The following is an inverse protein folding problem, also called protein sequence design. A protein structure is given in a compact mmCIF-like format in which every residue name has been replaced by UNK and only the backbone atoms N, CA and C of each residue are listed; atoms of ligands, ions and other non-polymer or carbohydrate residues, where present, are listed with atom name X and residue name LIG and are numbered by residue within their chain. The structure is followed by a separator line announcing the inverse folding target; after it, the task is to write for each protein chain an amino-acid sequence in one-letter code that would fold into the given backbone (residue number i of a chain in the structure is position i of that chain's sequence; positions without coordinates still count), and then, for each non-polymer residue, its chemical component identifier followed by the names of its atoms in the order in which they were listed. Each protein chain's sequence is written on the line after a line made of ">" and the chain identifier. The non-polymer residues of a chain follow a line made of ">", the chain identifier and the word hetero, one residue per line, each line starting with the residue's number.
data_IF_032704080355
#
_entry.id   IF_032704080355
#
_cell.length_a   1.000
_cell.length_b   1.000
_cell.length_c   1.000
_cell.angle_alpha   90.00
_cell.angle_beta   90.00
_cell.angle_gamma   90.00
#
_symmetry.space_group_name_H-M   'P 1'
#
loop_
_entity.id
_entity.type
_entity.pdbx_description
1 polymer ?
#
# COMPACT_ATOMS: atom_id res chain seq x y z
N UNK A 1 3.25 43.93 13.37
CA UNK A 1 2.47 42.93 13.41
C UNK A 1 2.74 42.05 12.29
N UNK A 2 3.07 40.43 13.06
CA UNK A 2 3.24 39.41 11.88
C UNK A 2 2.13 39.01 11.37
N UNK A 3 1.83 39.52 10.04
CA UNK A 3 0.80 39.21 9.37
C UNK A 3 0.88 37.12 8.92
N UNK A 4 0.43 36.76 9.85
CA UNK A 4 0.19 35.23 9.77
C UNK A 4 -1.03 34.54 8.67
N UNK A 5 -0.25 34.38 7.37
CA UNK A 5 -1.39 33.73 6.29
C UNK A 5 -1.78 32.22 7.01
N UNK A 6 -3.33 32.29 6.35
CA UNK A 6 -3.59 30.59 6.89
C UNK A 6 -2.62 29.96 6.18
N UNK A 7 -2.19 28.72 6.17
CA UNK A 7 -0.97 28.00 6.04
C UNK A 7 -2.26 27.25 5.36
N UNK A 8 -2.26 27.46 3.82
CA UNK A 8 -3.20 26.72 3.14
C UNK A 8 -3.06 25.14 3.25
N UNK A 9 -3.53 23.96 3.63
CA UNK A 9 -3.15 22.85 3.63
C UNK A 9 -3.52 22.28 2.39
N UNK A 10 -2.41 21.50 1.79
CA UNK A 10 -3.24 20.69 0.45
C UNK A 10 -3.10 19.53 1.10
N UNK A 11 -4.46 18.66 0.86
CA UNK A 11 -4.77 17.36 1.02
C UNK A 11 -4.10 16.37 -0.21
N UNK A 12 -3.31 16.00 0.27
CA UNK A 12 -2.71 14.60 -0.89
C UNK A 12 -3.95 13.20 -0.92
N UNK A 13 -4.62 13.00 -1.76
CA UNK A 13 -5.90 12.29 -1.81
C UNK A 13 -5.14 11.00 -2.78
N UNK A 14 -5.65 9.48 -2.14
CA UNK A 14 -5.07 8.29 -2.88
C UNK A 14 -5.98 8.25 -3.69
N UNK A 15 -6.12 7.65 -5.19
CA UNK A 15 -6.84 7.16 -6.17
C UNK A 15 -7.79 6.23 -5.55
N UNK A 16 -9.03 6.35 -6.17
CA UNK A 16 -9.73 4.70 -5.91
C UNK A 16 -8.81 3.40 -6.31
N UNK A 17 -8.84 2.77 -5.62
CA UNK A 17 -8.36 1.03 -6.28
C UNK A 17 -9.34 0.06 -5.73
N UNK A 18 -10.08 -0.40 -6.53
CA UNK A 18 -11.50 -1.19 -6.42
C UNK A 18 -10.81 -3.00 -6.09
N UNK A 19 -11.26 -3.52 -5.76
CA UNK A 19 -10.61 -4.82 -5.37
C UNK A 19 -12.05 -6.07 -5.90
N UNK A 20 -12.85 -5.95 -5.27
CA UNK A 20 -14.32 -6.77 -5.84
C UNK A 20 -14.27 -6.61 -7.29
N UNK A 21 -14.13 -7.90 -7.80
CA UNK A 21 -14.69 -8.25 -8.97
C UNK A 21 -13.38 -7.59 -10.11
N UNK A 22 -12.07 -7.34 -9.85
CA UNK A 22 -10.73 -7.33 -10.30
C UNK A 22 -9.97 -8.41 -9.67
N UNK A 23 -9.95 -8.93 -9.13
CA UNK A 23 -9.11 -9.91 -8.81
C UNK A 23 -9.28 -10.79 -9.86
N UNK A 24 -7.79 -11.76 -10.25
CA UNK A 24 -7.62 -12.40 -11.60
C UNK A 24 -6.63 -13.62 -11.03
N UNK A 25 -7.46 -15.12 -11.11
CA UNK A 25 -6.03 -16.20 -10.70
C UNK A 25 -4.55 -15.85 -10.99
N UNK A 26 -3.45 -15.74 -10.50
CA UNK A 26 -2.30 -15.58 -11.24
C UNK A 26 -2.01 -16.80 -12.34
N UNK A 27 -2.88 -17.81 -12.10
CA UNK A 27 -2.77 -18.87 -13.53
C UNK A 27 -3.31 -18.43 -14.99
N UNK A 28 -4.34 -17.62 -14.34
CA UNK A 28 -5.28 -17.14 -15.83
C UNK A 28 -4.47 -15.60 -16.28
N UNK A 29 -3.74 -15.02 -15.27
CA UNK A 29 -3.51 -13.59 -14.93
C UNK A 29 -2.14 -13.41 -15.91
N UNK A 30 -0.62 -14.33 -15.45
CA UNK A 30 -0.07 -14.48 -16.11
C UNK A 30 0.20 -14.39 -17.90
N UNK A 31 -0.72 -15.23 -18.65
CA UNK A 31 -0.36 -15.85 -20.36
C UNK A 31 -1.49 -14.70 -20.59
N UNK A 32 -2.65 -13.77 -19.94
CA UNK A 32 -2.97 -13.06 -20.44
C UNK A 32 -2.02 -11.65 -20.17
N UNK A 33 -1.12 -11.12 -19.95
CA UNK A 33 -0.21 -10.63 -19.12
C UNK A 33 1.08 -10.39 -20.02
N UNK A 34 0.99 -11.80 -20.71
CA UNK A 34 2.11 -12.29 -21.68
C UNK A 34 1.36 -11.92 -22.94
N UNK A 35 0.34 -12.39 -23.58
CA UNK A 35 -0.58 -11.54 -24.80
C UNK A 35 -0.79 -10.65 -24.78
N UNK A 36 -0.85 -10.07 -23.68
CA UNK A 36 -0.98 -8.12 -23.56
C UNK A 36 0.34 -7.50 -23.91
N UNK A 37 1.35 -7.90 -23.50
CA UNK A 37 2.78 -7.75 -23.97
C UNK A 37 3.45 -7.98 -25.46
N UNK A 38 2.56 -8.81 -26.11
CA UNK A 38 2.27 -9.79 -27.89
C UNK A 38 1.85 -8.43 -28.61
N UNK A 39 0.36 -8.25 -28.29
CA UNK A 39 -0.29 -7.18 -28.52
C UNK A 39 0.03 -5.82 -28.68
N UNK A 40 1.00 -5.29 -27.98
CA UNK A 40 1.63 -4.05 -28.00
C UNK A 40 2.95 -3.83 -28.57
N UNK A 41 3.40 -5.40 -29.06
CA UNK A 41 4.80 -5.25 -30.40
C UNK A 41 5.57 -5.46 -29.82
N UNK A 42 5.75 -6.38 -28.43
CA UNK A 42 6.65 -6.63 -27.96
C UNK A 42 7.34 -7.88 -28.72
N UNK A 43 8.08 -8.35 -28.45
CA UNK A 43 9.18 -9.55 -29.52
C UNK A 43 9.11 -10.50 -28.40
N UNK A 44 8.58 -11.51 -28.54
CA UNK A 44 9.01 -13.24 -28.34
C UNK A 44 10.60 -13.52 -28.22
N UNK A 45 10.75 -14.12 -26.87
CA UNK A 45 12.30 -14.23 -26.60
C UNK A 45 13.40 -13.31 -26.92
N UNK A 46 12.58 -12.00 -26.67
CA UNK A 46 13.54 -10.81 -26.15
C UNK A 46 12.94 -9.87 -25.26
N UNK A 47 11.92 -10.27 -24.84
CA UNK A 47 10.90 -10.09 -23.13
C UNK A 47 11.74 -10.14 -22.24
N UNK A 48 12.63 -9.55 -21.55
CA UNK A 48 12.52 -9.42 -20.21
C UNK A 48 11.81 -9.29 -18.94
N UNK A 49 11.16 -10.44 -18.49
CA UNK A 49 9.91 -9.87 -17.17
C UNK A 49 11.03 -9.77 -15.90
N UNK A 50 10.74 -8.59 -14.91
CA UNK A 50 10.89 -8.32 -13.81
C UNK A 50 9.47 -8.25 -12.97
N UNK A 51 10.14 -8.14 -11.50
CA UNK A 51 9.01 -8.20 -10.78
C UNK A 51 9.58 -7.85 -9.34
N UNK A 52 8.75 -6.72 -8.63
CA UNK A 52 9.16 -6.22 -7.61
C UNK A 52 8.00 -6.68 -6.30
N UNK A 53 8.28 -8.03 -6.03
CA UNK A 53 7.51 -8.94 -5.07
C UNK A 53 7.77 -8.76 -3.43
N UNK A 54 7.38 -9.32 -2.74
CA UNK A 54 7.45 -9.07 -1.14
C UNK A 54 8.61 -10.41 -1.00
N UNK A 55 9.52 -10.55 -0.13
CA UNK A 55 10.44 -11.93 0.11
C UNK A 55 9.66 -12.97 0.83
N UNK A 56 8.34 -12.59 0.86
CA UNK A 56 7.51 -13.80 1.72
C UNK A 56 7.15 -14.91 0.39
N UNK A 57 6.98 -16.15 1.02
CA UNK A 57 7.37 -17.43 0.28
C UNK A 57 5.72 -17.54 -0.28
N UNK A 58 4.92 -17.12 -0.26
CA UNK A 58 3.15 -17.14 -1.12
C UNK A 58 3.52 -16.47 -2.35
N UNK A 59 4.74 -15.36 -2.14
CA UNK A 59 4.69 -14.21 -3.85
C UNK A 59 5.85 -15.71 -4.80
N UNK A 60 6.11 -17.11 -4.24
CA UNK A 60 6.92 -17.77 -4.72
C UNK A 60 6.50 -18.34 -5.98
N UNK A 61 4.88 -18.46 -6.29
CA UNK A 61 4.08 -19.39 -7.18
C UNK A 61 4.02 -18.16 -8.24
N UNK A 62 3.94 -17.11 -8.23
CA UNK A 62 3.70 -15.99 -9.04
C UNK A 62 4.94 -15.94 -9.88
N UNK A 63 6.20 -16.09 -9.53
CA UNK A 63 7.58 -15.85 -9.65
C UNK A 63 7.61 -17.12 -10.64
N UNK A 64 7.62 -18.21 -10.63
CA UNK A 64 7.10 -19.75 -11.40
C UNK A 64 6.34 -19.49 -12.68
N UNK A 65 4.66 -18.66 -12.75
CA UNK A 65 4.79 -18.77 -13.58
C UNK A 65 4.91 -17.68 -14.46
N UNK A 66 5.06 -16.37 -13.86
CA UNK A 66 6.10 -15.55 -14.72
C UNK A 66 6.99 -16.76 -15.72
N UNK A 67 8.11 -16.86 -15.07
CA UNK A 67 8.56 -17.49 -15.31
C UNK A 67 8.52 -19.15 -16.43
N UNK A 68 7.67 -19.43 -16.44
CA UNK A 68 6.55 -20.40 -17.22
C UNK A 68 6.61 -19.52 -18.84
N UNK A 69 5.92 -18.10 -18.68
CA UNK A 69 5.05 -17.68 -19.38
C UNK A 69 6.45 -17.09 -20.44
N UNK A 70 6.83 -16.78 -19.36
CA UNK A 70 7.86 -16.21 -20.56
C UNK A 70 9.26 -16.14 -20.86
N UNK A 71 9.52 -17.56 -20.77
CA UNK A 71 10.26 -18.39 -20.77
C UNK A 71 11.79 -18.04 -20.29
N UNK A 72 11.86 -17.25 -18.95
CA UNK A 72 12.73 -16.53 -18.48
C UNK A 72 12.69 -16.19 -17.16
N UNK A 73 13.53 -16.34 -15.87
CA UNK A 73 13.37 -15.98 -14.67
C UNK A 73 13.61 -14.70 -14.48
N UNK A 74 12.61 -14.25 -13.68
CA UNK A 74 12.12 -12.76 -13.74
C UNK A 74 13.42 -12.19 -12.95
N UNK A 75 13.52 -10.76 -13.30
CA UNK A 75 14.96 -10.35 -12.62
C UNK A 75 13.97 -9.37 -11.29
N UNK A 76 14.91 -9.44 -10.43
CA UNK A 76 14.29 -8.95 -8.92
C UNK A 76 14.93 -7.45 -9.42
N UNK A 77 13.52 -6.77 -9.15
CA UNK A 77 13.68 -5.62 -8.49
C UNK A 77 12.89 -5.08 -6.98
N UNK A 78 12.69 -6.16 -6.73
CA UNK A 78 11.67 -6.32 -5.54
C UNK A 78 12.81 -5.94 -4.25
N UNK A 79 12.71 -5.26 -3.45
CA UNK A 79 12.48 -5.05 -1.91
C UNK A 79 11.10 -5.51 -1.34
N UNK A 80 11.54 -5.68 0.07
CA UNK A 80 10.48 -6.33 1.33
C UNK A 80 9.41 -5.35 1.11
N UNK A 81 7.80 -5.84 1.00
CA UNK A 81 6.68 -4.76 1.17
C UNK A 81 6.24 -4.41 -0.26
N UNK A 82 6.82 -4.63 -1.25
CA UNK A 82 6.80 -4.24 -2.71
C UNK A 82 7.12 -3.09 -3.33
N UNK A 83 8.82 -2.51 -2.89
CA UNK A 83 8.95 -1.48 -3.16
C UNK A 83 10.29 -1.79 -4.26
N UNK A 84 10.09 -1.09 -5.16
CA UNK A 84 10.99 -1.11 -6.02
C UNK A 84 12.30 -0.53 -5.79
N UNK A 85 13.49 -1.41 -6.10
CA UNK A 85 14.86 -0.83 -6.25
C UNK A 85 15.26 0.10 -7.38
N UNK A 86 15.22 1.46 -7.45
CA UNK A 86 15.22 2.21 -8.40
C UNK A 86 17.28 1.82 -9.39
N UNK A 87 17.73 1.90 -8.42
CA UNK A 87 19.21 1.66 -8.88
C UNK A 87 19.88 0.27 -9.60
N UNK A 88 18.17 -0.67 -9.92
CA UNK A 88 18.54 -1.73 -10.70
C UNK A 88 18.00 -1.49 -11.80
N UNK A 89 17.27 -0.29 -12.44
CA UNK A 89 16.87 -0.22 -13.83
C UNK A 89 18.35 -0.51 -14.50
N UNK A 90 19.09 0.39 -14.49
CA UNK A 90 19.84 0.03 -15.73
C UNK A 90 20.12 -1.15 -15.86
N UNK A 91 20.73 -2.25 -14.63
CA UNK A 91 20.65 -3.63 -15.11
C UNK A 91 19.72 -4.20 -15.91
N UNK A 92 18.74 -4.16 -15.12
CA UNK A 92 17.75 -4.69 -15.46
C UNK A 92 17.53 -4.01 -17.48
N UNK A 93 17.77 -2.95 -17.63
CA UNK A 93 17.67 -2.39 -19.17
C UNK A 93 18.21 -3.28 -20.24
N UNK A 94 19.76 -3.43 -19.61
CA UNK A 94 20.84 -4.61 -20.25
C UNK A 94 20.55 -5.70 -20.51
N UNK A 95 19.30 -6.20 -19.52
CA UNK A 95 19.11 -7.58 -19.82
C UNK A 95 17.92 -8.28 -21.03
N UNK A 96 17.33 -7.35 -21.53
CA UNK A 96 16.53 -7.61 -22.37
C UNK A 96 15.93 -6.59 -23.86
N UNK A 97 15.79 -6.47 -24.38
CA UNK A 97 15.19 -5.58 -25.52
C UNK A 97 13.47 -4.85 -25.52
N UNK A 98 12.81 -5.97 -24.78
CA UNK A 98 11.49 -5.55 -24.19
C UNK A 98 11.24 -5.70 -23.32
N UNK A 99 10.66 -4.94 -22.21
CA UNK A 99 10.66 -4.91 -20.85
C UNK A 99 9.46 -5.05 -20.38
N UNK A 100 9.32 -6.18 -18.99
CA UNK A 100 8.15 -5.88 -18.17
C UNK A 100 8.16 -5.63 -16.68
N UNK A 101 8.42 -5.08 -16.28
CA UNK A 101 7.87 -4.58 -14.58
C UNK A 101 6.67 -5.11 -13.69
N UNK A 102 6.34 -6.37 -13.34
CA UNK A 102 5.47 -6.32 -12.37
C UNK A 102 5.41 -6.07 -11.20
N UNK A 103 5.15 -4.79 -10.28
CA UNK A 103 5.15 -4.45 -8.62
C UNK A 103 3.76 -5.03 -8.42
N UNK A 104 4.67 -5.62 -7.49
CA UNK A 104 2.92 -5.80 -5.86
C UNK A 104 3.51 -6.06 -4.81
N UNK A 105 2.28 -4.57 -3.89
CA UNK A 105 2.25 -5.10 -2.70
C UNK A 105 1.49 -6.44 -2.06
N UNK A 106 1.29 -6.96 -1.17
CA UNK A 106 0.49 -8.42 -0.94
C UNK A 106 -0.36 -8.45 0.54
N UNK A 107 -1.31 -8.97 0.63
CA UNK A 107 -1.90 -9.25 1.81
C UNK A 107 -2.81 -10.42 1.31
N UNK A 108 -2.94 -11.03 2.98
CA UNK A 108 -3.12 -12.60 3.08
C UNK A 108 -5.30 -11.65 3.31
N UNK A 109 -5.88 -12.96 2.35
CA UNK A 109 -7.41 -12.55 2.18
C UNK A 109 -8.25 -14.78 2.78
N UNK A 110 -8.67 -14.34 3.90
CA UNK A 110 -9.79 -15.30 4.29
C UNK A 110 -11.12 -15.18 3.29
N UNK A 111 -11.09 -16.13 2.51
CA UNK A 111 -12.46 -15.89 1.91
C UNK A 111 -13.85 -16.33 2.09
N UNK A 112 -13.28 -17.23 3.16
CA UNK A 112 -14.47 -17.57 4.50
C UNK A 112 -15.38 -16.32 5.28
N UNK A 113 -14.27 -15.65 6.06
CA UNK A 113 -14.54 -14.25 6.56
C UNK A 113 -14.72 -13.24 5.63
N UNK A 114 -13.89 -13.22 4.64
CA UNK A 114 -13.87 -11.92 3.84
C UNK A 114 -12.74 -10.59 4.70
N UNK A 115 -11.81 -11.68 5.59
CA UNK A 115 -10.84 -10.76 6.36
C UNK A 115 -9.48 -10.48 5.85
N UNK A 116 -9.15 -9.69 6.10
CA UNK A 116 -7.79 -9.04 5.14
C UNK A 116 -6.27 -8.97 6.52
N UNK A 117 -5.28 -9.36 5.79
CA UNK A 117 -4.12 -9.56 6.64
C UNK A 117 -3.11 -10.60 7.16
N UNK A 118 -4.15 -11.76 7.16
CA UNK A 118 -3.55 -13.08 7.93
C UNK A 118 -3.48 -14.40 6.75
N UNK A 119 -2.65 -15.07 6.88
CA UNK A 119 -2.60 -16.37 6.00
C UNK A 119 -1.96 -17.51 6.33
N UNK A 120 -2.50 -19.02 6.17
CA UNK A 120 -2.13 -19.91 7.08
C UNK A 120 -0.68 -20.19 6.35
N UNK A 121 -0.04 -20.57 7.53
CA UNK A 121 1.53 -20.97 6.94
C UNK A 121 1.83 -22.35 6.63
N UNK A 122 2.36 -22.87 5.51
CA UNK A 122 2.02 -24.69 5.08
C UNK A 122 2.78 -25.42 5.98
N UNK A 123 3.95 -24.54 6.36
CA UNK A 123 5.19 -25.21 6.40
C UNK A 123 5.59 -25.68 8.35
N UNK A 124 4.36 -25.33 8.95
CA UNK A 124 4.70 -25.14 10.64
C UNK A 124 3.08 -26.50 10.72
N UNK A 125 3.42 -26.95 11.75
CA UNK A 125 2.72 -27.80 12.36
C UNK A 125 1.59 -27.41 13.25
N UNK A 126 0.69 -27.94 12.69
CA UNK A 126 -0.76 -27.49 13.04
C UNK A 126 -1.50 -26.11 11.98
N UNK A 127 -2.35 -25.76 12.04
CA UNK A 127 -2.84 -24.22 11.66
C UNK A 127 -2.08 -23.12 12.59
N UNK A 128 -0.90 -22.65 12.12
CA UNK A 128 -0.46 -21.57 12.40
C UNK A 128 -1.15 -20.37 11.43
N UNK A 129 -1.68 -19.67 11.81
CA UNK A 129 -2.06 -18.06 11.07
C UNK A 129 -0.89 -16.91 11.76
N UNK A 130 -0.35 -16.19 10.99
CA UNK A 130 0.42 -15.24 10.50
C UNK A 130 -0.11 -14.25 9.40
N UNK A 131 0.71 -12.90 9.97
CA UNK A 131 0.32 -11.90 9.25
C UNK A 131 1.19 -11.72 7.78
N UNK A 132 0.24 -11.28 6.60
CA UNK A 132 0.44 -11.58 5.56
C UNK A 132 0.06 -9.78 4.82
N UNK A 133 0.93 -9.18 4.30
CA UNK A 133 2.64 -8.96 4.20
C UNK A 133 3.15 -8.91 6.05
N UNK A 134 3.72 -9.76 6.59
CA UNK A 134 4.62 -9.74 7.88
C UNK A 134 5.14 -7.62 7.98
N UNK A 135 5.92 -7.51 7.17
CA UNK A 135 6.85 -6.16 6.94
C UNK A 135 5.61 -4.96 7.00
N UNK A 136 4.76 -5.12 6.27
CA UNK A 136 3.53 -3.45 6.26
C UNK A 136 3.27 -4.13 7.50
N UNK A 137 2.39 -4.99 8.11
CA UNK A 137 1.93 -5.04 9.35
C UNK A 137 2.34 -4.56 10.38
N UNK A 138 3.95 -5.25 10.39
CA UNK A 138 4.47 -4.55 11.72
C UNK A 138 4.89 -2.97 11.38
N UNK A 139 5.14 -2.75 10.30
CA UNK A 139 5.35 -1.20 10.18
C UNK A 139 4.27 0.24 10.90
N UNK A 140 2.50 -0.86 10.53
CA UNK A 140 1.46 0.15 10.81
C UNK A 140 0.96 -0.21 12.44
N UNK A 141 1.74 -1.25 12.60
CA UNK A 141 0.70 -2.14 14.13
C UNK A 141 1.33 -0.80 14.74
N UNK A 142 2.35 -0.27 15.75
CA UNK A 142 2.39 0.96 16.67
C UNK A 142 1.58 2.24 16.40
N UNK A 143 1.32 1.97 15.15
CA UNK A 143 -0.09 3.24 15.11
C UNK A 143 -1.50 2.94 15.26
N UNK A 144 -2.19 1.71 15.31
CA UNK A 144 -2.79 1.16 15.42
C UNK A 144 -2.97 1.17 16.63
N UNK A 145 -1.99 1.16 17.61
CA UNK A 145 -2.02 0.85 19.01
C UNK A 145 -2.37 2.04 19.69
N UNK A 146 -1.58 2.94 19.25
CA UNK A 146 -1.91 4.41 19.70
C UNK A 146 -3.02 5.07 19.24
N UNK A 147 -3.70 4.63 18.29
CA UNK A 147 -4.94 5.07 17.85
C UNK A 147 -6.19 4.24 18.59
N UNK A 148 -6.28 2.91 18.91
CA UNK A 148 -6.81 2.17 19.79
C UNK A 148 -6.26 3.10 20.89
N UNK A 149 -5.28 3.22 21.69
CA UNK A 149 -5.58 4.00 22.94
C UNK A 149 -5.84 5.46 23.54
N UNK A 150 -6.15 5.92 22.21
CA UNK A 150 -6.58 7.28 21.92
C UNK A 150 -7.96 7.42 21.56
N UNK A 151 -8.69 6.42 21.13
CA UNK A 151 -10.10 6.35 20.85
C UNK A 151 -10.67 5.73 22.47
N UNK A 152 -10.06 5.07 23.29
CA UNK A 152 -10.33 4.89 24.72
C UNK A 152 -10.25 5.96 25.67
N UNK A 153 -9.64 6.95 25.28
CA UNK A 153 -8.80 7.99 26.65
C UNK A 153 -9.44 9.32 26.25
N UNK A 154 -10.15 9.46 25.20
CA UNK A 154 -10.90 10.62 24.52
C UNK A 154 -11.82 10.55 24.97
N UNK A 155 -12.77 11.76 25.91
CA UNK A 155 -14.18 11.77 25.78
C UNK A 155 -15.26 12.60 25.83
N UNK A 156 -16.38 12.00 25.07
CA UNK A 156 -17.46 12.93 24.40
C UNK A 156 -17.95 13.20 25.60
N UNK A 157 -18.59 14.73 26.30
CA UNK A 157 -19.84 14.54 27.01
C UNK A 157 -20.47 15.26 27.29
N UNK A 158 -22.01 15.81 27.81
CA UNK A 158 -22.33 17.08 27.76
C UNK A 158 -22.16 17.29 29.25
N UNK A 159 -22.44 18.78 29.66
CA UNK A 159 -22.10 19.37 30.56
C UNK A 159 -23.94 19.47 31.32
N UNK A 160 -24.09 20.13 32.45
CA UNK A 160 -25.21 20.00 33.08
C UNK A 160 -25.80 21.40 32.63
N UNK A 161 -25.35 22.28 31.96
CA UNK A 161 -25.82 23.56 30.60
C UNK A 161 -26.13 23.51 29.60
N UNK A 162 -25.42 22.06 29.06
CA UNK A 162 -26.06 21.72 28.11
C UNK A 162 -25.33 22.25 26.60
N UNK A 163 -23.92 21.94 27.34
CA UNK A 163 -22.29 22.15 26.23
C UNK A 163 -22.01 20.96 26.35
N UNK A 164 -21.54 21.10 24.75
CA UNK A 164 -20.88 19.70 24.02
C UNK A 164 -19.25 19.47 24.29
N UNK A 165 -18.52 18.62 25.26
CA UNK A 165 -17.20 19.07 25.54
C UNK A 165 -16.71 17.64 25.45
N UNK A 166 -15.23 17.87 25.25
CA UNK A 166 -14.21 16.74 25.47
C UNK A 166 -13.13 16.99 25.80
N UNK A 167 -13.00 15.64 26.37
CA UNK A 167 -11.75 15.36 27.31
C UNK A 167 -10.81 14.53 26.92
N UNK A 168 -9.47 15.57 26.95
CA UNK A 168 -8.38 14.73 25.81
C UNK A 168 -7.38 14.18 27.27
N UNK A 169 -6.41 13.85 26.79
CA UNK A 169 -5.37 13.50 27.79
C UNK A 169 -3.92 14.42 26.97
N UNK A 170 -3.56 15.22 28.16
CA UNK A 170 -2.35 15.68 27.75
C UNK A 170 -1.74 15.86 26.81
N UNK A 171 -0.87 14.02 26.55
CA UNK A 171 -0.02 13.29 25.60
C UNK A 171 -0.70 13.33 24.76
N UNK A 172 -1.88 13.69 23.87
CA UNK A 172 -2.38 14.58 22.70
C UNK A 172 -2.44 15.65 22.29
N UNK A 173 -2.09 16.42 23.28
CA UNK A 173 -2.50 17.96 22.90
C UNK A 173 -0.83 18.35 22.52
N UNK A 174 -0.86 19.04 21.73
CA UNK A 174 0.77 19.74 21.11
C UNK A 174 0.68 21.11 21.72
N UNK A 175 1.18 20.95 23.36
CA UNK A 175 1.59 22.35 23.99
C UNK A 175 2.70 23.17 23.65
N UNK A 176 2.68 24.61 22.85
CA UNK A 176 3.80 25.17 22.49
C UNK A 176 4.98 25.03 23.51
N UNK A 177 4.67 24.72 24.65
CA UNK A 177 6.07 24.53 25.41
C UNK A 177 6.47 23.06 25.75
N UNK A 178 5.80 22.61 24.91
CA UNK A 178 6.09 20.80 25.71
C UNK A 178 5.34 20.50 23.80
N UNK A 179 5.84 20.06 23.36
CA UNK A 179 5.31 19.41 22.09
C UNK A 179 5.43 18.07 21.76
N UNK A 180 4.68 17.72 21.40
CA UNK A 180 4.32 16.14 21.18
C UNK A 180 5.62 15.90 20.67
N UNK A 181 6.70 15.25 21.22
CA UNK A 181 7.60 14.35 20.06
C UNK A 181 7.69 13.07 18.98
N UNK A 182 6.84 12.62 19.50
CA UNK A 182 6.24 11.51 19.07
C UNK A 182 5.26 10.51 19.46
N UNK A 183 3.99 10.45 18.16
CA UNK A 183 3.23 9.89 18.45
C UNK A 183 1.62 10.78 17.86
N UNK A 184 0.34 10.18 18.08
CA UNK A 184 -0.72 10.48 17.66
C UNK A 184 -1.17 12.51 18.35
N UNK A 185 -1.17 13.13 17.60
CA UNK A 185 -1.48 14.53 18.22
C UNK A 185 -2.89 14.84 17.01
N UNK A 186 -3.30 15.66 18.49
CA UNK A 186 -5.19 15.94 18.13
C UNK A 186 -4.91 17.42 17.59
N UNK A 187 -5.57 17.22 15.94
CA UNK A 187 -5.92 18.45 15.48
C UNK A 187 -6.98 19.36 15.64
N UNK A 188 -6.39 20.02 17.13
CA UNK A 188 -7.83 20.84 18.22
C UNK A 188 -8.27 21.79 17.43
N UNK A 189 -7.88 21.96 16.75
CA UNK A 189 -8.69 23.69 15.31
C UNK A 189 -9.55 22.89 15.05
N UNK A 190 -9.82 21.67 14.93
CA UNK A 190 -10.87 20.50 13.66
C UNK A 190 -12.05 20.58 14.75
N UNK A 191 -12.13 20.59 16.04
CA UNK A 191 -12.28 19.73 17.16
C UNK A 191 -13.15 21.15 18.30
N UNK A 192 -12.42 22.07 18.33
CA UNK A 192 -12.81 22.82 19.59
C UNK A 192 -13.53 24.03 19.23
N UNK A 193 -14.06 24.78 20.21
CA UNK A 193 -14.41 26.04 20.00
C UNK A 193 -13.32 27.06 19.92
N UNK A 194 -13.03 27.95 19.16
CA UNK A 194 -12.16 29.07 19.63
C UNK A 194 -13.12 30.25 20.15
N UNK A 195 -11.92 30.61 20.96
CA UNK A 195 -12.20 32.34 21.56
C UNK A 195 -12.17 33.32 20.55
N UNK A 196 -12.55 34.45 21.27
CA UNK A 196 -12.87 36.00 19.91
C UNK A 196 -11.29 36.07 19.91
N UNK A 197 -10.03 35.49 19.90
CA UNK A 197 -8.83 36.09 19.57
C UNK A 197 -8.42 34.73 18.89
N UNK A 198 -9.51 33.83 18.86
CA UNK A 198 -8.97 32.84 17.34
C UNK A 198 -8.13 31.26 18.51
N UNK A 199 -8.30 31.61 19.54
CA UNK A 199 -7.06 30.52 20.39
C UNK A 199 -8.29 29.56 21.06
N UNK A 200 -7.57 28.43 21.35
CA UNK A 200 -7.92 27.15 21.99
C UNK A 200 -7.74 27.34 23.44
N UNK A 201 -8.46 27.19 24.27
CA UNK A 201 -8.82 27.55 25.57
C UNK A 201 -9.40 26.33 26.47
N UNK A 202 -8.99 25.98 27.09
CA UNK A 202 -9.45 24.94 28.30
C UNK A 202 -11.21 25.53 28.95
N UNK A 203 -11.82 24.50 29.04
CA UNK A 203 -12.84 25.10 30.07
C UNK A 203 -12.55 24.15 31.21
N UNK A 204 -11.74 23.45 31.34
CA UNK A 204 -11.45 22.60 32.65
C UNK A 204 -9.37 22.20 32.49
N UNK A 205 -8.78 22.35 33.40
CA UNK A 205 -7.68 21.57 33.27
C UNK A 205 -7.80 20.45 34.40
N UNK A 206 -7.29 19.29 34.04
CA UNK A 206 -7.34 18.24 35.02
C UNK A 206 -5.75 17.72 35.10
N UNK A 207 -5.30 16.72 36.34
CA UNK A 207 -4.07 16.56 36.44
C UNK A 207 -3.81 15.72 34.99
N UNK A 208 -4.22 15.30 34.24
CA UNK A 208 -3.47 14.72 32.83
C UNK A 208 -4.25 14.94 31.87
N UNK A 209 -4.97 16.03 32.00
CA UNK A 209 -6.11 16.10 30.41
C UNK A 209 -6.82 17.36 31.04
N UNK A 210 -6.94 17.81 29.40
CA UNK A 210 -7.93 18.86 29.86
C UNK A 210 -9.23 18.86 29.08
N UNK A 211 -10.13 19.79 28.79
CA UNK A 211 -11.33 19.74 28.68
C UNK A 211 -11.48 20.85 27.68
N UNK A 212 -12.45 20.64 26.95
CA UNK A 212 -12.48 21.80 26.09
C UNK A 212 -13.92 21.91 25.58
N UNK A 213 -14.56 23.26 24.87
CA UNK A 213 -15.59 23.10 24.29
C UNK A 213 -15.75 22.90 23.03
N UNK A 214 -16.72 22.30 22.68
CA UNK A 214 -16.64 21.80 21.14
C UNK A 214 -16.81 22.67 19.70
N UNK A 215 -16.41 23.13 19.08
CA UNK A 215 -16.79 23.61 17.86
C UNK A 215 -18.29 22.83 17.25
N UNK A 216 -19.03 24.00 16.73
CA UNK A 216 -20.17 24.32 15.98
C UNK A 216 -20.25 23.25 14.71
N UNK A 217 -19.06 22.86 14.01
CA UNK A 217 -18.52 21.82 12.80
C UNK A 217 -18.50 20.48 13.64
N UNK A 218 -18.12 20.43 14.27
CA UNK A 218 -17.48 18.88 14.74
C UNK A 218 -18.76 18.66 15.69
N UNK A 219 -19.40 19.32 16.11
CA UNK A 219 -20.77 19.13 16.93
C UNK A 219 -21.50 18.33 15.89
N UNK A 220 -21.90 19.19 14.62
CA UNK A 220 -23.09 19.06 13.31
C UNK A 220 -22.71 17.69 12.91
N UNK A 221 -21.34 17.11 12.74
CA UNK A 221 -20.43 15.86 12.42
C UNK A 221 -21.29 15.21 12.86
N UNK A 222 -20.66 15.20 14.74
CA UNK A 222 -21.23 13.77 15.43
C UNK A 222 -22.58 13.81 15.96
N UNK A 223 -23.43 14.76 15.68
CA UNK A 223 -24.87 14.26 15.75
C UNK A 223 -25.36 14.17 14.34
N UNK A 224 -24.82 14.08 13.53
CA UNK A 224 -25.05 13.43 11.81
C UNK A 224 -24.45 11.88 11.98
N UNK A 225 -23.63 11.86 12.67
CA UNK A 225 -23.88 10.13 12.82
C UNK A 225 -25.09 8.92 14.16
N UNK A 226 -26.02 10.11 14.14
CA UNK A 226 -26.70 9.68 15.70
C UNK A 226 -26.27 9.53 16.83
N UNK A 227 -25.56 10.33 16.85
CA UNK A 227 -24.74 10.08 18.29
C UNK A 227 -25.32 10.60 19.79
N UNK A 228 -25.49 9.81 20.91
CA UNK A 228 -26.51 9.89 21.38
C UNK A 228 -25.57 10.99 22.51
N UNK A 229 -25.39 12.43 22.58
CA UNK A 229 -24.52 13.09 24.00
C UNK A 229 -24.93 13.02 25.40
N UNK A 230 -23.96 12.36 26.09
CA UNK A 230 -24.23 11.89 27.65
C UNK A 230 -23.38 12.46 28.59
N UNK A 231 -24.27 12.77 29.64
CA UNK A 231 -23.41 13.48 30.57
C UNK A 231 -22.98 13.04 31.75
N UNK A 232 -22.49 13.97 33.03
CA UNK A 232 -21.16 13.02 33.51
C UNK A 232 -20.05 13.08 32.72
N UNK A 233 -19.10 11.95 33.44
CA UNK A 233 -17.57 11.61 32.43
C UNK A 233 -17.73 11.30 30.93
N UNK A 234 -19.53 11.30 30.48
CA UNK A 234 -19.71 11.05 29.05
C UNK A 234 -18.97 9.54 28.83
N UNK A 235 -18.44 9.16 27.63
CA UNK A 235 -18.13 7.89 26.94
C UNK A 235 -17.30 8.08 26.14
N UNK A 236 -16.14 7.22 25.91
CA UNK A 236 -14.95 7.16 25.00
C UNK A 236 -15.48 7.73 23.16
N UNK A 237 -14.58 8.56 22.86
CA UNK A 237 -14.75 8.78 21.45
C UNK A 237 -14.82 7.65 20.58
N UNK A 238 -14.56 6.44 20.57
CA UNK A 238 -14.38 5.74 19.67
C UNK A 238 -14.16 5.50 18.22
N UNK A 239 -14.95 4.89 17.45
CA UNK A 239 -14.86 5.53 15.58
C UNK A 239 -15.59 6.52 15.14
N UNK A 240 -15.88 7.71 16.11
CA UNK A 240 -15.77 8.79 16.08
C UNK A 240 -14.57 10.00 15.92
N UNK A 241 -13.19 9.13 16.26
CA UNK A 241 -11.98 9.56 15.74
C UNK A 241 -11.61 9.89 14.77
N UNK A 242 -12.38 10.28 13.43
CA UNK A 242 -11.58 10.56 12.05
C UNK A 242 -10.51 10.69 11.46
N UNK A 243 -10.17 9.97 10.50
CA UNK A 243 -8.68 10.72 10.11
C UNK A 243 -8.53 12.06 9.71
N UNK A 244 -9.02 12.77 9.87
CA UNK A 244 -8.95 14.28 9.07
C UNK A 244 -8.76 15.09 10.61
N UNK A 245 -9.05 14.27 11.92
CA UNK A 245 -8.80 15.38 13.15
C UNK A 245 -7.50 14.61 14.52
N UNK A 246 -6.83 14.02 13.47
CA UNK A 246 -5.07 13.83 13.95
C UNK A 246 -3.81 13.81 13.04
N UNK A 247 -2.57 13.80 13.38
CA UNK A 247 -1.60 13.33 12.53
C UNK A 247 -1.17 12.38 13.49
N UNK A 248 0.07 11.65 13.23
CA UNK A 248 1.09 11.18 13.79
C UNK A 248 2.34 12.13 13.66
N UNK A 249 3.35 12.42 14.57
CA UNK A 249 4.35 12.84 14.82
C UNK A 249 5.73 12.34 15.19
N UNK A 250 6.48 11.74 14.09
CA UNK A 250 7.94 10.74 14.35
C UNK A 250 9.18 11.91 13.45
N UNK A 251 9.93 11.20 14.23
CA UNK A 251 11.17 11.99 14.09
C UNK A 251 12.06 10.73 13.31
N UNK A 252 12.19 10.38 12.08
CA UNK A 252 12.89 9.65 11.27
C UNK A 252 14.12 10.33 11.49
N UNK A 253 15.43 9.37 12.21
CA UNK A 253 16.24 9.66 12.03
C UNK A 253 17.30 9.13 11.42
N UNK A 254 16.85 8.28 10.59
CA UNK A 254 17.73 7.30 9.81
C UNK A 254 17.58 7.53 8.29
N UNK A 255 18.44 8.03 7.32
CA UNK A 255 17.82 8.47 6.13
C UNK A 255 18.02 7.18 4.83
N UNK A 256 18.34 5.84 5.35
CA UNK A 256 17.93 4.66 4.77
C UNK A 256 16.90 3.92 4.09
N UNK A 257 17.07 3.73 2.83
CA UNK A 257 16.21 2.57 2.12
C UNK A 257 15.62 1.73 2.94
N UNK A 258 15.88 1.29 4.13
CA UNK A 258 15.28 0.56 5.15
C UNK A 258 13.86 1.00 5.61
N UNK A 259 13.73 2.28 5.78
CA UNK A 259 12.57 2.83 6.02
C UNK A 259 11.97 3.66 5.42
N UNK A 260 12.09 3.31 3.86
CA UNK A 260 11.59 4.17 3.23
C UNK A 260 9.95 3.59 2.86
N UNK A 261 9.48 2.69 3.32
CA UNK A 261 8.19 2.02 3.61
C UNK A 261 7.29 2.67 4.49
N UNK A 262 8.38 3.15 5.93
CA UNK A 262 7.54 3.38 6.60
C UNK A 262 7.41 5.18 6.36
N UNK A 263 8.70 5.70 6.07
CA UNK A 263 8.60 6.88 5.73
C UNK A 263 7.06 7.38 4.66
N UNK A 264 7.19 6.38 3.28
CA UNK A 264 5.72 6.44 2.66
C UNK A 264 4.78 6.47 3.37
N UNK A 265 4.41 5.89 4.47
CA UNK A 265 3.31 5.58 4.70
C UNK A 265 2.67 6.49 5.80
N UNK A 266 4.14 7.17 6.55
CA UNK A 266 3.64 7.96 7.40
C UNK A 266 2.38 8.82 7.50
N UNK A 267 2.50 9.41 6.26
CA UNK A 267 1.88 10.59 5.94
C UNK A 267 0.38 9.88 5.70
N UNK A 268 0.05 8.85 5.80
CA UNK A 268 -1.31 8.35 5.27
C UNK A 268 -1.85 7.30 6.66
N UNK A 269 -0.90 7.22 7.53
CA UNK A 269 -1.22 6.65 8.73
C UNK A 269 -2.73 7.04 9.28
N UNK A 270 -3.21 8.02 9.23
CA UNK A 270 -4.70 8.49 10.07
C UNK A 270 -5.54 7.65 9.08
N UNK A 271 -5.54 7.52 7.96
CA UNK A 271 -6.49 6.77 6.56
C UNK A 271 -6.03 5.59 7.31
N UNK A 272 -4.78 5.10 7.20
CA UNK A 272 -4.54 3.60 7.64
C UNK A 272 -5.69 3.15 8.77
N UNK A 273 -5.49 3.49 9.46
CA UNK A 273 -5.61 3.32 11.16
C UNK A 273 -7.00 3.23 12.05
N UNK A 274 -7.91 4.39 11.17
CA UNK A 274 -9.01 4.44 10.54
C UNK A 274 -9.91 3.61 9.82
N UNK A 275 -8.80 2.84 8.67
CA UNK A 275 -9.79 2.11 8.05
C UNK A 275 -10.09 0.82 8.36
N UNK A 276 -11.51 0.01 7.99
CA UNK A 276 -12.00 -1.05 8.49
C UNK A 276 -10.94 -1.97 8.25
N UNK A 277 -10.39 -2.13 7.34
CA UNK A 277 -8.66 -3.31 6.59
C UNK A 277 -7.59 -2.18 6.66
N UNK A 278 -7.01 -1.67 7.71
CA UNK A 278 -5.71 -1.24 8.42
C UNK A 278 -4.64 -2.12 7.08
N UNK A 279 -3.95 -2.83 7.28
CA UNK A 279 -3.05 -4.07 6.17
C UNK A 279 -3.65 -3.60 4.57
N UNK A 280 -4.82 -3.86 4.27
CA UNK A 280 -5.05 -3.98 3.07
C UNK A 280 -4.92 -2.42 2.64
N UNK A 281 -5.10 -1.45 3.79
CA UNK A 281 -5.53 0.19 3.05
C UNK A 281 -4.32 0.03 3.33
N UNK A 282 -3.12 -0.05 3.34
CA UNK A 282 -1.84 0.08 4.10
C UNK A 282 -0.98 -0.42 2.60
N UNK A 283 -1.53 -1.24 2.04
CA UNK A 283 -0.92 -2.37 0.71
C UNK A 283 -1.21 -1.41 -0.51
N UNK A 284 -2.59 -1.20 -0.62
CA UNK A 284 -3.28 -0.47 -1.25
C UNK A 284 -2.25 1.34 -1.48
N UNK A 285 -1.69 1.87 -0.21
CA UNK A 285 -1.36 2.93 -0.26
C UNK A 285 0.11 3.04 -1.22
N UNK A 286 0.99 2.06 -0.55
CA UNK A 286 2.25 1.82 -0.99
C UNK A 286 2.23 1.86 -2.54
N UNK A 287 1.52 0.89 -2.79
CA UNK A 287 0.79 0.51 -4.53
C UNK A 287 1.25 1.93 -5.37
N UNK A 288 0.15 2.93 -4.62
CA UNK A 288 0.19 4.46 -5.33
C UNK A 288 1.33 5.10 -5.55
N UNK A 289 1.86 5.16 -4.07
CA UNK A 289 2.92 5.54 -3.96
C UNK A 289 4.34 5.58 -4.66
N UNK A 290 4.82 4.16 -4.58
CA UNK A 290 5.51 3.31 -5.66
C UNK A 290 5.90 3.61 -7.10
N UNK A 291 4.07 3.43 -7.56
CA UNK A 291 3.81 3.55 -8.99
C UNK A 291 4.64 4.97 -9.64
N UNK A 292 3.89 6.06 -8.47
CA UNK A 292 4.19 7.45 -9.04
C UNK A 292 6.01 7.61 -8.85
N UNK A 293 6.19 7.26 -7.78
CA UNK A 293 7.59 7.43 -7.70
C UNK A 293 8.56 6.71 -8.64
N UNK A 294 7.83 5.19 -9.68
CA UNK A 294 8.87 4.72 -10.37
C UNK A 294 8.75 5.48 -11.86
N UNK A 295 6.97 5.71 -12.06
CA UNK A 295 7.08 6.33 -13.12
C UNK A 295 7.57 8.10 -13.25
N UNK A 296 7.68 8.41 -12.67
CA UNK A 296 8.84 9.34 -12.69
C UNK A 296 10.30 9.12 -12.71
N UNK A 297 10.41 7.94 -11.84
CA UNK A 297 12.34 7.86 -12.25
C UNK A 297 12.27 6.93 -13.45
N UNK A 298 11.54 6.52 -13.93
CA UNK A 298 11.65 5.83 -15.79
C UNK A 298 11.52 7.24 -16.44
N UNK A 299 10.59 8.03 -15.84
CA UNK A 299 10.61 9.48 -17.24
C UNK A 299 11.79 9.94 -17.18
N UNK A 300 12.51 10.04 -15.96
CA UNK A 300 13.39 11.06 -15.29
C UNK A 300 15.07 10.45 -16.50
N UNK A 301 14.85 9.12 -16.34
CA UNK A 301 16.25 7.79 -16.07
C UNK A 301 16.40 8.23 -17.47
N UNK A 302 17.61 7.31 -18.27
CA UNK A 302 18.30 7.15 -19.75
C UNK A 302 17.89 5.97 -19.92
N UNK A 303 17.69 5.03 -18.77
CA UNK A 303 18.60 3.39 -18.51
C UNK A 303 17.31 2.46 -19.91
N UNK A 304 16.10 3.14 -19.80
CA UNK A 304 14.80 2.32 -21.17
C UNK A 304 14.71 3.27 -21.94
N UNK A 305 15.69 3.98 -22.92
CA UNK A 305 15.80 4.87 -23.79
C UNK A 305 15.71 4.15 -25.02
N UNK A 306 14.49 4.22 -26.13
CA UNK A 306 14.45 3.47 -26.91
C UNK A 306 14.14 2.07 -27.01
N UNK A 307 13.55 1.62 -26.06
CA UNK A 307 12.71 -0.11 -25.49
C UNK A 307 11.22 0.10 -25.79
N UNK A 308 10.78 -0.72 -25.77
CA UNK A 308 9.44 -1.32 -25.25
C UNK A 308 9.28 -1.66 -23.90
N UNK A 309 8.45 -0.95 -22.63
CA UNK A 309 8.47 -0.95 -21.54
C UNK A 309 7.06 -0.89 -21.13
N UNK A 310 6.73 -2.06 -20.19
CA UNK A 310 5.46 -2.20 -19.89
C UNK A 310 5.69 -2.08 -18.38
N UNK A 311 5.40 -1.09 -17.22
CA UNK A 311 5.12 -1.61 -16.38
C UNK A 311 3.97 -1.43 -15.65
N UNK A 312 3.82 -2.56 -14.63
CA UNK A 312 2.28 -2.64 -14.41
C UNK A 312 2.86 -2.60 -12.59
N UNK A 313 1.85 -2.13 -12.47
CA UNK A 313 1.27 -2.40 -10.36
C UNK A 313 -0.30 -2.89 -9.83
N UNK A 314 0.02 -3.26 -8.87
CA UNK A 314 -1.12 -4.07 -8.58
C UNK A 314 -1.30 -4.62 -6.99
N UNK A 315 -2.04 -5.52 -6.47
CA UNK A 315 -2.56 -6.30 -5.41
C UNK A 315 -2.29 -7.65 -5.75
N UNK A 316 -1.66 -8.46 -4.77
CA UNK A 316 -1.71 -9.54 -4.53
C UNK A 316 -2.33 -10.00 -3.42
N UNK A 317 -3.31 -10.46 -3.29
CA UNK A 317 -4.22 -11.66 -2.40
C UNK A 317 -3.74 -12.66 -2.10
N UNK A 318 -3.17 -13.22 -0.76
CA UNK A 318 -3.06 -14.23 -0.96
C UNK A 318 -4.02 -15.14 -0.08
N UNK A 319 -4.39 -16.30 -0.75
CA UNK A 319 -5.31 -16.74 -0.62
C UNK A 319 -4.86 -18.70 0.17
N UNK A 320 -4.81 -18.53 1.81
CA UNK A 320 -5.23 -19.92 1.89
C UNK A 320 -4.76 -21.20 1.62
N UNK A 321 -4.63 -22.22 2.16
CA UNK A 321 -4.93 -24.06 0.80
C UNK A 321 -6.84 -23.80 1.56
N UNK A 322 -7.52 -24.64 1.19
CA UNK A 322 -8.80 -24.72 0.83
C UNK A 322 -9.26 -26.06 0.28
N UNK A 323 -10.22 -26.62 1.01
CA UNK A 323 -10.69 -27.96 0.25
C UNK A 323 -10.00 -28.53 -0.62
N UNK A 324 -9.02 -29.09 -0.54
CA UNK A 324 -7.94 -29.55 -1.63
C UNK A 324 -7.34 -28.57 -2.37
N UNK A 325 -7.65 -27.50 -2.75
CA UNK A 325 -6.99 -26.59 -3.65
C UNK A 325 -5.72 -26.18 -2.96
N UNK A 326 -4.84 -25.80 -3.89
CA UNK A 326 -2.95 -25.54 -3.02
C UNK A 326 -3.71 -23.95 -2.59
N UNK A 327 -3.11 -23.72 -1.65
CA UNK A 327 -2.54 -22.02 -1.71
C UNK A 327 -2.35 -21.38 -2.79
N UNK A 328 -2.79 -20.04 -3.13
CA UNK A 328 -3.40 -19.96 -4.41
C UNK A 328 -2.96 -17.94 -4.09
N UNK A 329 -2.51 -17.10 -5.51
CA UNK A 329 -2.58 -16.08 -5.48
C UNK A 329 -3.66 -15.03 -6.16
N UNK A 330 -3.94 -14.03 -6.12
CA UNK A 330 -4.49 -13.73 -7.09
C UNK A 330 -4.27 -12.55 -7.40
N UNK A 331 -3.87 -11.64 -8.19
CA UNK A 331 -3.57 -10.25 -8.98
C UNK A 331 -4.47 -9.62 -8.75
N UNK A 332 -4.78 -7.87 -8.55
CA UNK A 332 -5.92 -6.86 -8.67
C UNK A 332 -5.04 -5.88 -9.43
N UNK A 333 -5.07 -5.20 -10.83
CA UNK A 333 -4.38 -4.24 -11.41
C UNK A 333 -4.94 -3.35 -10.88
N UNK A 334 -3.93 -2.42 -10.84
CA UNK A 334 -3.96 -0.81 -10.45
C UNK A 334 -3.58 0.06 -11.73
N UNK A 335 -2.66 0.28 -12.23
CA UNK A 335 -2.18 0.66 -12.25
C UNK A 335 -1.06 0.74 -13.63
N UNK A 336 -0.84 0.83 -15.04
CA UNK A 336 -0.31 0.46 -16.35
C UNK A 336 0.65 1.69 -16.30
N UNK A 337 1.48 1.98 -17.11
CA UNK A 337 3.09 2.65 -17.33
C UNK A 337 3.37 1.90 -19.08
N UNK A 338 2.96 2.38 -20.19
CA UNK A 338 3.37 1.99 -21.22
C UNK A 338 4.36 2.63 -22.20
N UNK A 339 5.34 2.52 -22.19
CA UNK A 339 6.57 3.01 -23.25
C UNK A 339 6.83 1.98 -24.82
N UNK A 340 7.03 2.58 -25.63
CA UNK A 340 7.06 1.71 -27.15
C UNK A 340 8.44 2.58 -27.27
N UNK A 341 9.01 1.49 -28.41
CA UNK A 341 10.10 1.70 -28.77
C UNK A 341 10.36 3.27 -30.16
N UNK A 342 9.57 2.89 -30.42
CA UNK A 342 9.01 3.94 -31.62
C UNK A 342 7.81 5.19 -31.34
N UNK A 343 7.83 5.26 -29.93
CA UNK A 343 6.80 5.93 -29.81
C UNK A 343 5.53 5.63 -28.92
N UNK A 344 4.75 5.55 -27.99
CA UNK A 344 3.49 5.19 -27.83
C UNK A 344 2.45 6.30 -27.82
N UNK A 345 1.33 5.79 -28.84
CA UNK A 345 0.43 6.20 -29.10
C UNK A 345 -0.50 7.56 -27.92
N UNK A 346 -0.80 8.38 -28.81
CA UNK A 346 -1.39 9.45 -27.34
C UNK A 346 -2.22 8.80 -26.71
N UNK A 347 -2.78 7.97 -27.03
CA UNK A 347 -4.18 7.08 -25.75
C UNK A 347 -3.04 6.11 -24.45
N UNK A 348 -1.93 6.38 -24.68
CA UNK A 348 -0.66 5.62 -23.44
C UNK A 348 -0.13 6.84 -23.22
N UNK A 349 -0.35 8.17 -23.50
CA UNK A 349 1.05 9.50 -23.25
C UNK A 349 0.81 9.41 -21.55
N UNK A 350 -0.52 9.04 -20.90
CA UNK A 350 -1.10 9.15 -19.36
C UNK A 350 -0.62 7.40 -19.17
N UNK A 351 -0.69 7.52 -17.90
CA UNK A 351 -1.03 5.52 -17.23
C UNK A 351 -2.22 5.19 -18.03
N UNK A 352 -2.27 4.07 -17.78
CA UNK A 352 -3.53 3.41 -17.93
C UNK A 352 -4.24 2.98 -16.73
N UNK A 353 -5.33 3.54 -16.14
CA UNK A 353 -5.55 3.50 -14.80
C UNK A 353 -6.79 1.67 -15.02
N UNK A 354 -6.91 1.79 -13.81
CA UNK A 354 -7.61 0.36 -13.25
C UNK A 354 -8.45 -0.17 -14.17
N UNK A 355 -9.53 0.77 -14.34
CA UNK A 355 -10.84 -0.30 -14.85
C UNK A 355 -10.44 -0.77 -16.67
N UNK A 356 -9.71 0.27 -16.97
CA UNK A 356 -9.31 0.19 -18.91
C UNK A 356 -8.25 -0.86 -18.82
N UNK A 357 -7.00 -0.93 -17.59
CA UNK A 357 -6.26 -1.98 -17.64
C UNK A 357 -6.70 -3.29 -17.46
N UNK A 358 -7.63 -3.45 -16.85
CA UNK A 358 -8.25 -4.87 -16.21
C UNK A 358 -8.96 -4.93 -17.65
N UNK A 359 -9.81 -4.38 -18.35
CA UNK A 359 -10.12 -4.41 -19.53
C UNK A 359 -9.47 -4.75 -20.58
N UNK A 360 -7.93 -4.04 -20.83
CA UNK A 360 -7.21 -5.14 -21.59
C UNK A 360 -6.76 -5.94 -21.28
N UNK A 361 -6.26 -6.18 -19.82
CA UNK A 361 -6.05 -7.75 -19.42
C UNK A 361 -7.09 -8.65 -19.96
N UNK A 362 -8.15 -9.06 -19.47
CA UNK A 362 -9.37 -9.61 -19.37
C UNK A 362 -9.75 -10.12 -21.09
N UNK A 363 -8.89 -8.94 -21.81
CA UNK A 363 -9.72 -8.79 -23.21
C UNK A 363 -8.40 -9.86 -23.91
N UNK A 364 -7.49 -10.47 -23.32
CA UNK A 364 -6.46 -11.38 -23.93
C UNK A 364 -6.90 -12.81 -23.65
N UNK A 365 -6.18 -13.43 -24.49
CA UNK A 365 -6.46 -15.05 -24.44
C UNK A 365 -5.66 -15.74 -22.86
N UNK A 366 -6.59 -16.44 -22.53
CA UNK A 366 -5.76 -17.39 -21.21
C UNK A 366 -4.52 -18.06 -21.55
N UNK A 367 -4.75 -18.61 -23.16
CA UNK A 367 -3.59 -19.61 -24.02
C UNK A 367 -2.76 -18.48 -23.99
N UNK A 368 -1.36 -19.36 -23.57
CA UNK A 368 0.29 -18.59 -24.49
C UNK A 368 0.30 -19.97 -24.96
N UNK A 369 0.96 -20.07 -26.31
CA UNK A 369 1.48 -21.29 -26.93
C UNK A 369 2.95 -20.77 -26.98
N UNK A 370 3.32 -20.03 -26.34
CA UNK A 370 4.74 -19.81 -26.42
C UNK A 370 5.24 -20.15 -24.84
N UNK A 371 4.67 -20.62 -24.28
CA UNK A 371 5.08 -21.12 -22.79
C UNK A 371 5.88 -22.01 -22.60
N UNK A 372 6.74 -22.30 -21.56
CA UNK A 372 8.05 -23.38 -21.88
C UNK A 372 7.70 -23.83 -20.68
N UNK A 373 7.64 -25.54 -21.04
CA UNK A 373 7.50 -26.79 -20.72
C UNK A 373 8.84 -26.92 -19.60
N UNK A 374 9.02 -26.18 -17.87
CA UNK A 374 9.78 -26.17 -16.98
C UNK A 374 10.48 -27.61 -16.91
N UNK A 375 9.89 -28.58 -16.91
CA UNK A 375 9.93 -29.92 -16.81
C UNK A 375 11.09 -30.50 -18.44
N UNK A 376 10.62 -29.93 -19.20
CA UNK A 376 11.33 -30.32 -20.43
C UNK A 376 12.79 -29.43 -20.14
N UNK A 377 12.86 -28.43 -20.10
CA UNK A 377 13.64 -27.61 -19.87
C UNK A 377 14.54 -28.41 -18.65
N UNK A 378 14.75 -28.47 -17.64
CA UNK A 378 14.88 -29.56 -16.47
C UNK A 378 15.99 -30.50 -17.26
N UNK A 379 15.07 -30.95 -18.19
CA UNK A 379 15.33 -32.24 -19.01
C UNK A 379 16.76 -32.18 -19.43
N UNK A 380 16.20 -31.02 -20.25
CA UNK A 380 17.54 -30.55 -21.45
C UNK A 380 18.67 -29.99 -20.52
N UNK A 381 18.69 -29.72 -19.38
CA UNK A 381 19.81 -28.83 -18.13
C UNK A 381 20.89 -30.23 -17.82
N UNK A 382 20.14 -31.19 -17.22
CA UNK A 382 20.30 -32.29 -16.88
C UNK A 382 21.28 -33.32 -18.19
N UNK A 383 21.27 -33.27 -19.37
CA UNK A 383 21.40 -33.58 -20.73
C UNK A 383 22.55 -33.22 -20.55
N UNK A 384 23.07 -31.62 -20.55
CA UNK A 384 24.12 -30.89 -21.45
C UNK A 384 25.22 -31.44 -20.56
N UNK A 385 26.40 -31.09 -21.23
CA UNK A 385 27.73 -31.55 -20.77
C UNK A 385 28.17 -31.06 -19.63
N UNK A 386 28.96 -31.75 -18.50
CA UNK A 386 30.24 -30.98 -17.72
C UNK A 386 30.86 -30.49 -18.17
N UNK A 387 30.81 -29.33 -17.88
CA UNK A 387 32.26 -28.11 -17.79
C UNK A 387 32.82 -28.46 -16.78
N UNK A 388 34.24 -28.29 -16.69
CA UNK A 388 35.71 -28.27 -15.98
C UNK A 388 35.53 -26.33 -15.82
N UNK A 389 34.80 -26.13 -14.56
CA UNK A 389 34.48 -24.49 -14.53
C UNK A 389 35.82 -24.49 -13.78
N UNK A 390 36.67 -23.33 -14.25
CA UNK A 390 37.95 -23.08 -13.95
C UNK A 390 38.00 -21.72 -13.58
N UNK A 391 38.52 -21.57 -12.55
CA UNK A 391 39.07 -20.28 -11.79
C UNK A 391 40.07 -19.66 -12.53
N UNK A 392 40.06 -18.25 -13.17
CA UNK A 392 41.59 -17.78 -13.53
C UNK A 392 42.59 -17.73 -11.71
N UNK A 393 43.46 -18.06 -12.22
CA UNK A 393 44.37 -18.42 -11.13
C UNK A 393 45.20 -17.00 -10.73
#
# INVERSE_FOLDING_TARGET
>A
MSISYPKTHIVRRMAPFKVDSLAIPYPEFVPKLFNFCMSLGFRKGLIMPSRAFCSDENQGLPIILMTKHFGTFPFNHGRVGGVIATDRHGPHAHHGEDLVILQASHVGYDPHTGTYGKFVRPKMAGTTISNSCGKITHVITPYIEQYEFAKKRIFLHRDESGNHLITVKNSFVDFASYPVKNGLVLLLEKIVKLDDDRRIVPVAALSTSQTFALGEDFCRRIDATGYIWKGGDGESIKDLLFADLFFFREDFHETDASILLERSLAGFMPEIVTSRNPSLRAAKIIIQLEFSRIVESIRRGTEYAGKNLLYITGLNLDISEFEGFPATTYFVPWAAHIQLQNGAPEEYAHPVEQDRLFGLIMGQSIENPDQVNLKEEIGRMLQAPRFDIRSSK
#
